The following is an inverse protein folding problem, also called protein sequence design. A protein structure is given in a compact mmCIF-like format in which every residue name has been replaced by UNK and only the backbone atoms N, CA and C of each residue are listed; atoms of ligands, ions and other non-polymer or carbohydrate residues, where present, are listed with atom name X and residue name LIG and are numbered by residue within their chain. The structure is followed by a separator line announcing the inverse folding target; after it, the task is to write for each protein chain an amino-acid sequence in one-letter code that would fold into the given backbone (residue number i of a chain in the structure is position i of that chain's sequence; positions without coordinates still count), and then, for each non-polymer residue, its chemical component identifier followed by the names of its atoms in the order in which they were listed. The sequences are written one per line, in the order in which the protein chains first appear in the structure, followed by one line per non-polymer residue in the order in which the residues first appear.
data_IF_678071326537
#
_entry.id   IF_678071326537
#
_cell.length_a   1.000
_cell.length_b   1.000
_cell.length_c   1.000
_cell.angle_alpha   90.00
_cell.angle_beta   90.00
_cell.angle_gamma   90.00
#
_symmetry.space_group_name_H-M   'P 1'
#
loop_
_entity.id
_entity.type
_entity.pdbx_description
1 polymer ?
#
# COMPACT_ATOMS: atom_id res chain seq x y z
N UNK A 1 36.09 18.90 27.39
CA UNK A 1 36.53 17.73 26.84
C UNK A 1 36.11 16.66 25.81
N UNK A 2 35.69 17.53 24.77
CA UNK A 2 34.84 16.55 23.66
C UNK A 2 36.30 16.34 22.38
N UNK A 3 37.23 17.38 22.46
CA UNK A 3 38.43 17.36 21.49
C UNK A 3 39.49 15.98 21.28
N UNK A 4 39.70 15.52 23.13
CA UNK A 4 39.83 14.62 22.66
C UNK A 4 39.54 12.86 22.57
N UNK A 5 38.05 13.16 22.92
CA UNK A 5 37.46 11.99 22.78
C UNK A 5 37.75 11.88 20.38
N UNK A 6 36.85 12.84 20.14
CA UNK A 6 37.14 12.46 18.65
C UNK A 6 38.32 11.95 18.49
N UNK A 7 39.27 13.01 18.74
CA UNK A 7 41.26 12.23 18.56
C UNK A 7 41.54 11.11 18.26
N UNK A 8 40.67 10.55 19.91
CA UNK A 8 40.77 8.46 20.13
C UNK A 8 40.00 8.25 18.86
N UNK A 9 38.76 8.61 18.77
CA UNK A 9 37.81 7.97 17.85
C UNK A 9 38.62 7.42 16.23
N UNK A 10 39.52 8.74 15.84
CA UNK A 10 40.11 8.65 14.34
C UNK A 10 41.31 7.70 14.66
N UNK A 11 41.82 7.53 16.10
CA UNK A 11 42.55 6.66 16.03
C UNK A 11 42.49 5.44 16.20
N UNK A 12 41.58 5.10 16.31
CA UNK A 12 40.59 3.92 16.37
C UNK A 12 40.27 3.41 15.13
N UNK A 13 39.88 4.59 14.34
CA UNK A 13 39.84 4.09 12.98
C UNK A 13 41.10 3.70 12.29
N UNK A 14 41.85 4.39 12.20
CA UNK A 14 43.25 4.51 11.61
C UNK A 14 43.70 3.46 11.84
N UNK A 15 43.52 2.38 13.20
CA UNK A 15 44.19 1.55 13.64
C UNK A 15 43.32 0.37 12.65
N UNK A 16 42.00 0.08 12.68
CA UNK A 16 41.26 -0.61 12.40
C UNK A 16 41.38 -0.44 10.53
N UNK A 17 41.48 0.52 10.36
CA UNK A 17 41.94 0.47 8.65
C UNK A 17 43.14 -0.01 8.47
N UNK A 18 44.07 0.01 9.04
CA UNK A 18 45.52 -0.46 9.06
C UNK A 18 45.55 -1.63 9.52
N UNK A 19 44.45 -2.17 10.18
CA UNK A 19 44.18 -3.75 10.70
C UNK A 19 44.00 -4.69 9.51
N UNK A 20 42.85 -3.87 8.66
CA UNK A 20 41.81 -4.36 7.62
C UNK A 20 43.09 -4.51 6.17
N UNK A 21 44.55 -3.47 6.40
CA UNK A 21 45.09 -3.60 5.10
C UNK A 21 46.01 -4.52 5.29
N UNK A 22 46.33 -4.78 6.45
CA UNK A 22 47.28 -5.84 6.55
C UNK A 22 46.66 -7.22 6.77
N UNK A 23 45.54 -7.67 6.76
CA UNK A 23 44.86 -8.87 6.56
C UNK A 23 45.05 -8.93 4.98
N UNK A 24 43.86 -8.02 4.00
CA UNK A 24 44.16 -8.05 2.53
C UNK A 24 45.40 -8.65 2.26
N UNK A 25 46.78 -7.91 2.89
CA UNK A 25 47.85 -7.97 2.09
C UNK A 25 48.45 -9.52 2.59
N UNK A 26 47.82 -9.84 3.82
CA UNK A 26 48.43 -11.79 4.31
C UNK A 26 47.70 -12.10 3.06
N UNK A 27 46.25 -11.91 2.93
CA UNK A 27 45.26 -13.00 2.17
C UNK A 27 45.87 -12.62 0.41
N UNK A 28 46.65 -11.23 -0.19
CA UNK A 28 47.13 -11.41 -1.29
C UNK A 28 48.55 -12.44 -1.35
N UNK A 29 49.50 -12.39 -0.08
CA UNK A 29 50.42 -13.36 -0.04
C UNK A 29 49.83 -14.96 -0.04
N UNK A 30 48.65 -14.88 0.67
CA UNK A 30 48.57 -16.50 0.78
C UNK A 30 48.03 -17.43 -0.73
N UNK A 31 47.25 -16.26 -1.79
CA UNK A 31 46.59 -15.87 -2.68
C UNK A 31 47.64 -16.37 -3.51
N UNK A 32 49.03 -15.77 -3.38
CA UNK A 32 49.99 -15.98 -4.70
C UNK A 32 50.72 -16.70 -4.21
N UNK A 33 50.80 -17.22 -2.61
CA UNK A 33 51.65 -18.40 -2.77
C UNK A 33 51.20 -19.94 -2.65
N UNK A 34 50.00 -19.91 -2.59
CA UNK A 34 49.19 -21.49 -2.80
C UNK A 34 47.95 -20.99 -4.02
N UNK A 35 48.20 -21.09 -5.27
CA UNK A 35 47.60 -20.88 -6.27
C UNK A 35 46.52 -22.09 -6.52
N UNK A 36 46.05 -22.95 -5.77
CA UNK A 36 45.27 -24.35 -5.87
C UNK A 36 44.56 -23.96 -4.42
N UNK A 37 44.25 -23.81 -3.73
CA UNK A 37 43.61 -23.69 -2.44
C UNK A 37 41.94 -22.54 -2.44
N UNK A 38 41.74 -21.85 -3.19
CA UNK A 38 40.79 -21.01 -3.18
C UNK A 38 39.84 -21.07 -4.36
N UNK A 39 40.18 -21.93 -5.43
CA UNK A 39 39.23 -22.22 -6.26
C UNK A 39 38.41 -23.14 -6.09
N UNK A 40 38.14 -23.92 -5.11
CA UNK A 40 36.56 -24.51 -4.71
C UNK A 40 35.60 -23.52 -4.04
N UNK A 41 36.52 -23.37 -3.44
CA UNK A 41 35.60 -22.09 -2.09
C UNK A 41 34.14 -21.11 -2.97
N UNK A 42 34.98 -19.92 -3.99
CA UNK A 42 34.31 -19.68 -5.39
C UNK A 42 33.56 -20.66 -6.17
N UNK A 43 33.84 -21.79 -6.53
CA UNK A 43 32.98 -22.53 -7.29
C UNK A 43 31.48 -22.92 -6.21
N UNK A 44 31.78 -23.38 -4.75
CA UNK A 44 30.94 -23.21 -4.07
C UNK A 44 29.48 -22.61 -3.80
N UNK A 45 30.06 -20.95 -3.72
CA UNK A 45 29.22 -19.80 -3.75
C UNK A 45 28.63 -19.45 -5.35
N UNK A 46 29.03 -20.26 -6.43
CA UNK A 46 28.73 -19.58 -7.52
C UNK A 46 27.45 -20.28 -7.76
N UNK A 47 27.63 -22.03 -7.14
CA UNK A 47 27.00 -22.86 -7.09
C UNK A 47 25.61 -22.36 -6.03
N UNK A 48 25.71 -22.25 -5.09
CA UNK A 48 24.58 -21.64 -4.07
C UNK A 48 24.16 -20.25 -4.38
N UNK A 49 24.99 -19.71 -5.14
CA UNK A 49 24.00 -18.16 -6.01
C UNK A 49 22.86 -18.52 -6.81
N UNK A 50 23.34 -19.63 -7.61
CA UNK A 50 22.49 -20.09 -8.98
C UNK A 50 21.59 -21.00 -8.00
N UNK A 51 21.78 -21.61 -7.42
CA UNK A 51 20.75 -22.17 -6.98
C UNK A 51 19.91 -21.14 -6.06
N UNK A 52 20.02 -20.20 -5.76
CA UNK A 52 19.10 -19.21 -4.87
C UNK A 52 18.51 -18.17 -6.06
N UNK A 53 19.04 -18.07 -7.61
CA UNK A 53 18.61 -17.18 -8.25
C UNK A 53 17.29 -17.91 -9.02
N UNK A 54 17.81 -19.84 -9.02
CA UNK A 54 16.17 -20.21 -9.79
C UNK A 54 15.24 -20.24 -8.93
N UNK A 55 15.58 -20.46 -7.88
CA UNK A 55 14.53 -20.43 -6.47
C UNK A 55 13.93 -18.94 -6.82
N UNK A 56 14.23 -17.57 -6.70
CA UNK A 56 13.96 -16.50 -6.70
C UNK A 56 12.91 -16.81 -8.41
N UNK A 57 13.49 -16.95 -9.18
CA UNK A 57 12.92 -17.46 -10.45
C UNK A 57 11.49 -18.40 -10.64
N UNK A 58 11.83 -19.51 -9.82
CA UNK A 58 10.37 -20.69 -9.60
C UNK A 58 9.30 -19.77 -8.85
N UNK A 59 9.76 -18.62 -7.66
CA UNK A 59 9.10 -18.09 -6.63
C UNK A 59 8.44 -16.62 -7.91
N UNK A 60 9.11 -16.24 -8.95
CA UNK A 60 8.94 -15.04 -9.55
C UNK A 60 7.79 -16.09 -10.66
N UNK A 61 7.70 -17.02 -11.12
CA UNK A 61 6.96 -17.62 -11.94
C UNK A 61 5.71 -17.98 -11.40
N UNK A 62 5.97 -18.58 -10.11
CA UNK A 62 5.12 -19.19 -9.50
C UNK A 62 3.79 -18.24 -8.98
N UNK A 63 4.50 -16.85 -8.85
CA UNK A 63 4.01 -15.66 -8.52
C UNK A 63 2.81 -14.91 -10.02
N UNK A 64 3.66 -14.94 -10.82
CA UNK A 64 3.23 -15.18 -12.80
C UNK A 64 1.75 -16.17 -12.64
N UNK A 65 2.51 -17.53 -12.65
CA UNK A 65 1.01 -18.21 -12.60
C UNK A 65 -0.20 -18.46 -11.26
N UNK A 66 0.19 -17.46 -10.15
CA UNK A 66 -0.47 -17.52 -9.43
C UNK A 66 -1.79 -16.41 -10.08
N UNK A 67 -0.97 -15.05 -10.55
CA UNK A 67 -1.70 -14.09 -11.07
C UNK A 67 -2.14 -14.39 -12.50
N UNK A 68 -1.66 -15.64 -13.16
CA UNK A 68 -2.27 -15.57 -14.13
C UNK A 68 -3.73 -16.96 -13.91
N UNK A 69 -3.59 -17.76 -13.07
CA UNK A 69 -4.65 -18.75 -12.35
C UNK A 69 -5.79 -17.77 -12.02
N UNK A 70 -5.70 -16.87 -11.21
CA UNK A 70 -6.34 -16.24 -11.14
C UNK A 70 -7.23 -15.48 -12.65
N UNK A 71 -8.46 -16.33 -12.57
CA UNK A 71 -9.05 -16.06 -14.15
C UNK A 71 -9.19 -14.47 -14.58
N UNK A 72 -7.97 -13.81 -15.64
CA UNK A 72 -8.41 -12.97 -15.90
C UNK A 72 -9.65 -12.35 -16.44
N UNK A 73 -10.10 -11.47 -15.63
CA UNK A 73 -11.37 -10.43 -15.52
C UNK A 73 -10.79 -9.53 -16.49
N UNK A 74 -10.46 -10.42 -17.64
CA UNK A 74 -10.08 -8.96 -19.33
C UNK A 74 -9.81 -7.80 -18.55
N UNK A 75 -8.85 -7.44 -18.76
CA UNK A 75 -8.92 -5.53 -19.00
C UNK A 75 -9.77 -5.35 -20.04
N UNK A 76 -10.29 -4.70 -19.69
CA UNK A 76 -11.55 -3.75 -20.21
C UNK A 76 -11.51 -2.30 -19.55
N UNK A 77 -10.90 -1.79 -19.89
CA UNK A 77 -11.10 -0.08 -19.62
C UNK A 77 -11.44 0.32 -19.08
N UNK A 78 -11.27 0.67 -17.97
CA UNK A 78 -11.12 2.46 -17.27
C UNK A 78 -12.03 2.73 -15.91
N UNK A 79 -10.97 2.26 -14.97
CA UNK A 79 -11.06 3.05 -13.65
C UNK A 79 -9.73 2.69 -12.90
N UNK A 80 -8.51 3.39 -12.80
CA UNK A 80 -7.60 2.98 -12.04
C UNK A 80 -8.21 2.81 -10.01
N UNK A 81 -7.45 2.21 -9.63
CA UNK A 81 -7.85 1.62 -8.40
C UNK A 81 -8.47 3.31 -7.51
N UNK A 82 -9.30 3.19 -6.43
CA UNK A 82 -10.19 4.32 -5.70
C UNK A 82 -8.55 5.31 -5.48
N UNK A 83 -8.21 6.22 -5.84
CA UNK A 83 -7.36 7.13 -5.29
C UNK A 83 -7.10 7.23 -3.85
N UNK A 84 -6.34 6.98 -3.39
CA UNK A 84 -5.47 7.20 -2.08
C UNK A 84 -5.56 8.64 -1.61
N UNK A 85 -6.28 9.99 -1.41
CA UNK A 85 -5.68 10.96 -1.47
C UNK A 85 -5.95 11.47 -0.10
N UNK A 86 -4.42 11.11 0.78
CA UNK A 86 -4.19 11.05 1.65
C UNK A 86 -4.11 12.47 2.30
N UNK A 87 -4.82 12.77 3.34
CA UNK A 87 -3.96 14.20 4.30
C UNK A 87 -2.59 14.78 4.72
N UNK A 88 -2.29 15.54 5.18
CA UNK A 88 -1.12 15.82 5.09
C UNK A 88 -1.31 16.38 6.60
N UNK A 89 -0.55 16.75 7.58
CA UNK A 89 -0.95 17.45 8.86
C UNK A 89 -1.12 18.64 8.47
N UNK A 90 -0.60 19.61 7.42
CA UNK A 90 -0.99 20.82 6.96
C UNK A 90 -2.15 21.37 6.76
N UNK A 91 -2.69 19.99 6.20
CA UNK A 91 -4.37 20.43 5.11
C UNK A 91 -5.52 20.10 6.33
N UNK A 92 -4.62 19.20 7.20
CA UNK A 92 -5.87 19.00 8.76
C UNK A 92 -6.15 20.47 9.40
N UNK A 93 -4.64 21.34 10.20
CA UNK A 93 -4.53 21.83 10.63
C UNK A 93 -4.77 23.26 10.11
N UNK A 94 -5.31 23.53 8.71
CA UNK A 94 -6.27 24.50 8.24
C UNK A 94 -7.73 24.94 8.60
N UNK A 95 -8.15 23.24 9.02
CA UNK A 95 -9.38 22.94 9.41
C UNK A 95 -9.11 23.83 11.12
N UNK A 96 -10.67 24.30 11.14
CA UNK A 96 -10.96 25.13 12.52
C UNK A 96 -10.96 23.70 13.46
N UNK A 97 -10.55 23.99 14.95
CA UNK A 97 -10.00 23.16 15.95
C UNK A 97 -11.23 22.33 16.34
N UNK A 98 -12.45 23.03 16.37
CA UNK A 98 -14.07 22.71 16.36
C UNK A 98 -14.06 21.24 15.33
N UNK A 99 -13.89 21.72 14.13
CA UNK A 99 -14.04 20.63 12.89
C UNK A 99 -13.22 19.23 12.87
N UNK A 100 -12.06 19.49 13.72
CA UNK A 100 -10.66 18.24 13.71
C UNK A 100 -11.18 17.74 14.69
N UNK A 101 -11.70 18.01 15.82
CA UNK A 101 -12.02 17.70 17.27
C UNK A 101 -10.67 17.06 17.61
N UNK A 102 -11.16 15.65 18.05
CA UNK A 102 -9.61 14.70 18.19
C UNK A 102 -9.10 13.72 17.55
N UNK A 103 -9.48 14.02 16.04
CA UNK A 103 -9.09 13.74 14.94
C UNK A 103 -7.37 13.78 14.51
N UNK A 104 -6.45 13.11 14.52
CA UNK A 104 -5.58 12.91 14.15
C UNK A 104 -5.32 12.42 12.35
N UNK A 105 -4.06 12.93 11.86
CA UNK A 105 -3.90 12.43 10.10
C UNK A 105 -3.67 11.32 10.23
N UNK A 106 -3.40 10.45 10.73
CA UNK A 106 -3.17 9.21 11.03
C UNK A 106 -4.59 8.28 11.17
N UNK A 107 -5.39 9.15 11.72
CA UNK A 107 -7.01 8.31 11.97
C UNK A 107 -7.78 8.47 10.58
N UNK A 108 -7.81 9.73 10.06
CA UNK A 108 -8.24 10.09 9.13
C UNK A 108 -7.52 9.44 7.91
N UNK A 109 -5.79 9.23 7.83
CA UNK A 109 -5.99 8.52 6.59
C UNK A 109 -6.40 7.10 6.54
N UNK A 110 -6.14 6.60 7.93
CA UNK A 110 -6.65 4.77 8.26
C UNK A 110 -8.12 4.31 7.09
N UNK A 111 -8.81 5.97 7.71
CA UNK A 111 -10.28 6.02 7.14
C UNK A 111 -10.40 6.31 5.68
N UNK A 112 -9.69 7.08 5.16
CA UNK A 112 -9.05 6.99 3.27
C UNK A 112 -8.95 5.30 2.98
N UNK A 113 -8.37 4.63 3.55
CA UNK A 113 -7.79 3.25 3.08
C UNK A 113 -9.45 2.48 3.14
N UNK A 114 -9.98 2.73 4.49
CA UNK A 114 -11.20 2.11 4.50
C UNK A 114 -12.17 2.14 3.42
N UNK A 115 -12.09 3.97 2.99
CA UNK A 115 -13.33 4.14 1.94
C UNK A 115 -12.56 3.74 1.02
N UNK A 116 -11.28 3.72 0.17
CA UNK A 116 -11.34 2.67 -1.08
C UNK A 116 -11.26 1.62 -0.73
N UNK A 117 -11.37 0.85 -0.09
CA UNK A 117 -11.72 -0.44 -0.23
C UNK A 117 -13.03 -1.02 -0.35
N UNK A 118 -14.10 -0.31 0.39
CA UNK A 118 -15.33 -0.34 0.14
C UNK A 118 -15.55 0.05 -1.54
N UNK A 119 -15.19 1.17 -1.41
CA UNK A 119 -15.44 1.86 -3.22
C UNK A 119 -14.57 1.03 -4.54
N UNK A 120 -13.94 -0.25 -4.11
CA UNK A 120 -13.59 -0.77 -4.68
C UNK A 120 -14.45 -2.10 -4.93
N UNK A 121 -14.45 -3.01 -3.49
CA UNK A 121 -15.66 -3.93 -3.61
C UNK A 121 -16.57 -3.85 -4.08
N UNK A 122 -17.12 -2.58 -3.96
CA UNK A 122 -18.60 -1.72 -4.96
C UNK A 122 -18.51 -2.50 -6.00
N UNK A 123 -17.19 -1.23 -6.72
CA UNK A 123 -17.11 -1.51 -7.92
C UNK A 123 -16.70 -2.59 -8.23
N UNK A 124 -16.02 -3.75 -7.54
CA UNK A 124 -16.02 -4.59 -8.29
C UNK A 124 -17.16 -6.01 -8.29
N UNK A 125 -18.10 -5.65 -7.33
CA UNK A 125 -19.60 -5.97 -7.76
C UNK A 125 -20.20 -5.86 -8.69
N UNK A 126 -20.52 -4.69 -8.70
CA UNK A 126 -21.00 -3.51 -10.32
C UNK A 126 -20.57 -4.66 -11.55
N UNK A 127 -19.35 -5.10 -11.74
CA UNK A 127 -19.08 -5.51 -12.40
C UNK A 127 -18.96 -6.67 -12.88
N UNK A 128 -18.89 -7.25 -11.72
CA UNK A 128 -18.59 -8.59 -11.44
C UNK A 128 -19.77 -9.66 -12.35
N UNK A 129 -19.30 -10.29 -12.62
CA UNK A 129 -20.56 -11.32 -13.70
C UNK A 129 -21.64 -12.57 -12.73
N UNK A 130 -22.62 -12.03 -12.92
CA UNK A 130 -23.70 -13.56 -11.74
C UNK A 130 -23.00 -14.54 -11.09
N UNK A 131 -21.83 -15.14 -12.37
CA UNK A 131 -21.21 -16.20 -12.22
C UNK A 131 -19.96 -16.72 -10.76
N UNK A 132 -19.93 -15.36 -10.61
CA UNK A 132 -18.63 -15.47 -9.59
C UNK A 132 -19.27 -14.35 -8.37
N UNK A 133 -20.36 -13.94 -8.19
CA UNK A 133 -20.97 -13.03 -6.93
C UNK A 133 -21.78 -14.26 -6.05
N UNK A 134 -21.62 -14.77 -5.55
CA UNK A 134 -22.12 -15.96 -4.47
C UNK A 134 -23.70 -14.77 -4.09
N UNK A 135 -24.67 -16.11 -4.55
CA UNK A 135 -26.60 -15.77 -4.52
C UNK A 135 -26.17 -14.52 -2.94
N UNK A 136 -25.88 -14.10 -2.32
CA UNK A 136 -26.34 -13.38 -1.12
C UNK A 136 -25.81 -11.86 -1.49
N UNK A 137 -24.71 -11.49 -2.31
CA UNK A 137 -23.96 -10.84 -2.99
C UNK A 137 -24.59 -10.27 -3.98
N UNK A 138 -25.00 -10.96 -4.74
CA UNK A 138 -25.98 -10.94 -6.02
C UNK A 138 -27.27 -9.28 -6.18
N UNK A 139 -27.79 -10.02 -5.02
CA UNK A 139 -28.74 -8.74 -4.37
C UNK A 139 -28.13 -7.28 -4.23
N UNK A 140 -27.34 -7.17 -3.55
CA UNK A 140 -26.45 -6.26 -3.14
C UNK A 140 -25.93 -5.81 -4.52
N UNK A 141 -25.16 -6.32 -5.52
CA UNK A 141 -24.77 -6.14 -6.80
C UNK A 141 -26.01 -5.63 -7.93
N UNK A 142 -26.97 -5.94 -7.41
CA UNK A 142 -28.12 -5.42 -8.14
C UNK A 142 -28.43 -3.67 -8.00
N UNK A 143 -28.14 -3.99 -6.46
CA UNK A 143 -28.98 -2.53 -6.24
C UNK A 143 -28.31 -1.36 -6.38
N UNK A 144 -26.75 -1.79 -6.32
CA UNK A 144 -25.36 -1.18 -6.23
C UNK A 144 -25.43 -0.32 -8.16
N UNK A 145 -25.67 -1.57 -8.81
CA UNK A 145 -26.06 -1.15 -10.53
C UNK A 145 -26.74 -0.34 -10.55
N UNK A 146 -28.00 -0.12 -10.11
CA UNK A 146 -29.05 0.40 -10.00
C UNK A 146 -28.88 2.07 -9.21
N UNK A 147 -27.77 2.03 -8.26
CA UNK A 147 -27.72 3.43 -7.49
C UNK A 147 -26.44 3.74 -8.94
N UNK A 148 -25.60 3.05 -9.42
CA UNK A 148 -24.31 3.59 -10.30
C UNK A 148 -24.98 3.89 -11.48
N UNK A 149 -26.44 3.71 -12.36
CA UNK A 149 -27.31 4.28 -13.53
C UNK A 149 -27.35 5.57 -13.00
N UNK A 150 -27.55 6.22 -12.06
CA UNK A 150 -27.61 7.51 -11.44
C UNK A 150 -26.62 8.40 -12.21
N UNK A 151 -27.08 8.97 -12.72
CA UNK A 151 -26.22 9.97 -13.54
C UNK A 151 -24.64 10.86 -12.87
N UNK A 152 -25.08 11.05 -11.73
CA UNK A 152 -24.61 11.86 -10.45
C UNK A 152 -23.33 10.58 -9.88
N UNK A 153 -23.51 9.76 -9.94
CA UNK A 153 -23.22 8.34 -9.40
C UNK A 153 -22.01 7.71 -10.31
N UNK A 154 -22.85 7.99 -11.76
CA UNK A 154 -22.44 7.06 -13.25
C UNK A 154 -20.75 7.58 -13.21
N UNK A 155 -19.92 6.37 -13.65
CA UNK A 155 -18.42 6.86 -13.58
C UNK A 155 -17.55 7.36 -12.37
N UNK A 156 -17.96 7.57 -11.25
CA UNK A 156 -17.35 7.80 -9.77
C UNK A 156 -17.01 6.51 -9.03
N UNK A 157 -15.98 6.36 -8.07
CA UNK A 157 -16.15 5.05 -7.22
C UNK A 157 -16.95 5.87 -6.32
N UNK A 158 -17.73 5.12 -5.72
CA UNK A 158 -18.65 4.92 -4.23
C UNK A 158 -18.97 4.21 -3.61
N UNK A 159 -19.32 4.20 -2.43
CA UNK A 159 -19.44 3.20 -1.40
C UNK A 159 -21.03 3.99 -0.66
N UNK A 160 -21.76 3.17 0.14
CA UNK A 160 -22.95 3.63 0.49
C UNK A 160 -22.72 3.37 2.29
N UNK A 161 -23.50 4.05 2.70
CA UNK A 161 -23.67 4.92 4.36
C UNK A 161 -23.40 2.90 5.16
N UNK A 162 -24.51 2.18 4.58
CA UNK A 162 -24.35 0.78 4.92
C UNK A 162 -22.94 0.38 4.92
N UNK A 163 -22.18 0.14 4.17
CA UNK A 163 -20.82 -0.65 4.33
C UNK A 163 -19.90 -0.11 5.19
N UNK A 164 -19.99 0.89 5.32
CA UNK A 164 -19.07 1.73 6.51
C UNK A 164 -18.95 0.90 7.95
N UNK A 165 -18.99 -0.32 7.76
CA UNK A 165 -18.58 -1.11 9.31
C UNK A 165 -16.80 -1.83 9.73
N UNK A 166 -15.86 -0.90 8.98
CA UNK A 166 -14.49 -0.93 9.15
C UNK A 166 -14.56 -0.64 10.56
N UNK A 167 -12.81 -1.54 10.76
CA UNK A 167 -12.25 -1.01 12.13
C UNK A 167 -11.87 0.46 12.55
N UNK A 168 -12.21 1.41 11.21
CA UNK A 168 -11.11 2.94 11.56
C UNK A 168 -12.96 3.94 11.35
N UNK A 169 -13.33 3.13 10.03
CA UNK A 169 -14.30 4.27 9.58
C UNK A 169 -15.70 3.52 9.80
N UNK A 170 -16.58 3.91 11.05
CA UNK A 170 -18.08 3.36 11.40
C UNK A 170 -18.92 4.48 11.49
N UNK A 171 -20.11 4.08 11.55
CA UNK A 171 -21.37 5.18 12.05
C UNK A 171 -21.37 5.81 13.26
N UNK A 172 -20.00 6.12 13.70
CA UNK A 172 -19.81 6.73 15.32
C UNK A 172 -19.92 7.99 15.05
N UNK A 173 -19.70 8.83 15.88
CA UNK A 173 -19.58 10.02 16.29
C UNK A 173 -17.93 10.81 15.87
N UNK A 174 -17.56 9.55 15.97
CA UNK A 174 -16.10 9.63 15.39
C UNK A 174 -15.74 9.84 13.51
N UNK A 175 -16.75 8.47 13.17
CA UNK A 175 -16.85 8.28 11.78
C UNK A 175 -17.53 9.68 11.19
N UNK A 176 -18.77 10.11 11.86
CA UNK A 176 -19.03 11.30 11.04
C UNK A 176 -18.53 12.74 11.04
N UNK A 177 -17.45 12.78 11.73
CA UNK A 177 -15.99 13.83 12.30
C UNK A 177 -15.31 13.34 10.97
N UNK A 178 -14.93 12.58 10.73
CA UNK A 178 -13.74 12.22 9.73
C UNK A 178 -14.70 12.45 8.42
N UNK A 179 -15.60 11.91 8.00
CA UNK A 179 -16.86 12.35 6.80
C UNK A 179 -16.68 14.09 6.69
N UNK A 180 -17.07 14.69 7.61
CA UNK A 180 -17.52 15.85 8.31
C UNK A 180 -16.15 16.96 7.45
N UNK A 181 -14.93 16.23 7.78
CA UNK A 181 -13.45 16.73 7.47
C UNK A 181 -13.23 16.51 6.30
N UNK A 182 -13.47 15.33 5.51
CA UNK A 182 -13.01 14.99 4.46
C UNK A 182 -13.76 15.42 3.20
N UNK A 183 -14.79 15.78 3.78
CA UNK A 183 -16.05 16.80 2.67
C UNK A 183 -15.31 18.20 2.94
N UNK A 184 -14.90 18.57 4.02
CA UNK A 184 -15.02 20.21 3.71
C UNK A 184 -13.28 20.03 2.64
N UNK A 185 -11.89 19.34 2.84
CA UNK A 185 -11.47 18.91 1.70
C UNK A 185 -11.49 18.49 0.45
N UNK A 186 -12.66 18.53 0.00
CA UNK A 186 -12.83 18.32 -1.07
C UNK A 186 -12.99 16.74 -1.41
N UNK A 187 -12.37 15.63 -0.42
CA UNK A 187 -12.44 14.57 -0.55
C UNK A 187 -13.51 13.50 -0.93
N UNK A 188 -14.64 13.71 -0.29
CA UNK A 188 -15.73 13.17 -0.61
C UNK A 188 -16.97 14.07 -0.66
N UNK A 189 -17.79 13.65 -1.65
CA UNK A 189 -19.49 14.10 -1.48
C UNK A 189 -20.37 13.24 -1.23
N UNK A 190 -21.37 13.91 -0.73
CA UNK A 190 -22.69 12.66 -0.39
C UNK A 190 -23.91 12.98 -1.07
N UNK A 191 -24.81 12.14 -1.49
CA UNK A 191 -25.65 12.36 -2.58
C UNK A 191 -26.87 11.30 -1.98
N UNK A 192 -28.16 11.02 -1.92
CA UNK A 192 -28.91 10.36 -1.51
C UNK A 192 -29.67 9.82 -3.02
N UNK A 193 -29.72 8.34 -3.11
CA UNK A 193 -30.36 7.55 -4.32
C UNK A 193 -31.19 7.03 -3.86
N UNK A 194 -32.58 6.92 -4.03
CA UNK A 194 -33.62 6.09 -3.55
C UNK A 194 -33.67 6.53 -1.77
N UNK A 195 -33.43 5.34 -1.08
CA UNK A 195 -33.41 4.90 0.17
C UNK A 195 -31.76 5.01 1.10
N UNK A 196 -30.93 4.78 0.28
CA UNK A 196 -29.55 4.62 0.07
C UNK A 196 -28.56 6.33 -0.05
N UNK A 197 -27.78 6.49 1.22
CA UNK A 197 -26.84 7.48 1.68
C UNK A 197 -25.65 6.91 0.77
N UNK A 198 -25.25 7.70 -0.65
CA UNK A 198 -24.13 7.07 -1.18
C UNK A 198 -22.97 8.48 -0.63
N UNK A 199 -22.07 7.63 -0.46
CA UNK A 199 -20.39 8.48 -0.23
C UNK A 199 -19.94 8.22 -1.82
N UNK A 200 -19.81 9.32 -2.39
CA UNK A 200 -18.99 9.48 -3.85
C UNK A 200 -17.42 10.14 -3.31
N UNK A 201 -16.48 9.27 -3.91
CA UNK A 201 -15.10 9.60 -3.62
C UNK A 201 -14.77 10.63 -4.82
N UNK A 202 -13.99 11.72 -4.28
CA UNK A 202 -13.45 13.08 -5.37
C UNK A 202 -12.03 12.75 -5.31
N UNK A 203 -11.75 13.20 -6.98
CA UNK A 203 -10.21 13.74 -7.17
C UNK A 203 -10.25 14.85 -6.41
N UNK A 204 -9.06 15.33 -5.75
CA UNK A 204 -8.76 16.96 -5.27
C UNK A 204 -8.68 17.56 -6.53
N UNK A 205 -8.97 18.55 -6.88
CA UNK A 205 -8.59 19.48 -8.06
C UNK A 205 -7.17 20.47 -7.78
#
# INVERSE_FOLDING_TARGET
MEAKRAGASLDSLVSSFNARIAELQELVIARNMYPGSSVADLSAVDAALKAMELQVQAIKDRLREETEAIPKAKEKKGRASPPLWYITSDELDTLSSYMRGRLTVDRVNAAINDMAAYAEANAQLIYAPKKKVGENHWEKALELRDIAMTESIKGKHFFLETDMKGPTLKLDNTGKAILTVLRHLGRITETRAGHHRVIILLKPH
#
